data_IF_222946790039
#
_entry.id   IF_222946790039
#
_cell.length_a   1.000
_cell.length_b   1.000
_cell.length_c   1.000
_cell.angle_alpha   90.00
_cell.angle_beta   90.00
_cell.angle_gamma   90.00
#
_symmetry.space_group_name_H-M   'P 1'
#
loop_
_entity.id
_entity.type
_entity.pdbx_description
1 polymer ?
#
# COMPACT_ATOMS: atom_id res chain seq x y z
N UNK A 1 20.81 -32.88 -51.38
CA UNK A 1 20.61 -32.85 -49.91
C UNK A 1 18.93 -32.43 -49.35
N UNK A 2 17.52 -33.41 -49.21
CA UNK A 2 17.14 -33.33 -48.22
C UNK A 2 15.97 -34.51 -48.50
N UNK A 3 16.53 -35.72 -48.72
CA UNK A 3 15.76 -37.07 -48.99
C UNK A 3 15.96 -38.05 -47.99
N UNK A 4 17.22 -37.95 -46.93
CA UNK A 4 17.66 -38.95 -46.00
C UNK A 4 17.01 -39.03 -44.92
N UNK A 5 16.90 -37.83 -43.88
CA UNK A 5 16.54 -37.14 -42.98
C UNK A 5 14.83 -37.77 -42.83
N UNK A 6 13.62 -37.75 -43.75
CA UNK A 6 12.61 -38.32 -43.92
C UNK A 6 12.36 -39.95 -43.40
N UNK A 7 13.53 -40.98 -44.39
CA UNK A 7 13.44 -42.23 -44.71
C UNK A 7 14.15 -42.92 -42.71
N UNK A 8 14.97 -41.75 -42.56
CA UNK A 8 15.85 -42.22 -40.95
C UNK A 8 14.14 -41.83 -40.13
N UNK A 9 13.50 -40.70 -39.79
CA UNK A 9 12.39 -40.67 -39.36
C UNK A 9 11.55 -41.58 -39.16
N UNK A 10 11.17 -42.20 -40.13
CA UNK A 10 10.46 -43.66 -40.89
C UNK A 10 10.68 -44.83 -40.31
N UNK A 11 11.76 -44.98 -39.93
CA UNK A 11 12.64 -46.02 -38.97
C UNK A 11 12.20 -46.28 -37.60
N UNK A 12 12.10 -44.97 -36.75
CA UNK A 12 12.16 -44.90 -35.62
C UNK A 12 10.82 -45.30 -35.14
N UNK A 13 9.68 -45.41 -35.85
CA UNK A 13 8.63 -45.84 -35.62
C UNK A 13 7.84 -46.85 -35.22
N UNK A 14 8.76 -48.17 -36.16
CA UNK A 14 8.50 -49.60 -36.41
C UNK A 14 9.26 -51.04 -35.70
N UNK A 15 10.01 -50.47 -34.73
CA UNK A 15 10.42 -51.21 -33.80
C UNK A 15 11.65 -50.63 -32.39
N UNK A 16 10.59 -50.78 -31.37
CA UNK A 16 11.72 -50.47 -29.85
C UNK A 16 11.81 -52.25 -29.88
N UNK A 17 13.42 -51.87 -29.03
CA UNK A 17 13.86 -53.59 -28.65
C UNK A 17 14.64 -54.00 -29.48
N UNK A 18 16.19 -53.82 -29.65
CA UNK A 18 17.50 -54.76 -29.58
C UNK A 18 18.45 -53.83 -28.81
N UNK A 19 18.93 -54.85 -27.71
CA UNK A 19 20.57 -54.59 -27.23
C UNK A 19 20.30 -53.56 -25.94
N UNK A 20 19.74 -53.79 -24.96
CA UNK A 20 20.24 -53.33 -23.45
C UNK A 20 19.91 -54.77 -22.54
N UNK A 21 20.79 -55.66 -22.60
CA UNK A 21 20.60 -56.61 -21.82
C UNK A 21 22.00 -56.25 -20.15
N UNK A 22 21.28 -55.47 -19.00
CA UNK A 22 21.68 -55.74 -17.67
C UNK A 22 20.61 -54.81 -16.51
N UNK A 23 20.52 -55.90 -15.85
CA UNK A 23 19.97 -55.93 -14.44
C UNK A 23 19.85 -54.86 -13.77
N UNK A 24 18.26 -54.93 -13.95
CA UNK A 24 17.82 -54.63 -12.08
C UNK A 24 16.24 -54.76 -12.62
N UNK A 25 16.12 -56.01 -11.90
CA UNK A 25 14.22 -56.07 -11.63
C UNK A 25 13.71 -55.61 -10.70
N UNK A 26 13.47 -54.03 -10.78
CA UNK A 26 12.15 -53.49 -9.80
C UNK A 26 11.43 -53.45 -11.08
N UNK A 27 10.44 -53.76 -11.28
CA UNK A 27 8.63 -53.28 -12.21
C UNK A 27 8.16 -52.58 -11.21
N UNK A 28 8.91 -51.40 -11.10
CA UNK A 28 7.70 -50.30 -10.82
C UNK A 28 6.69 -50.19 -11.89
N UNK A 29 5.54 -51.46 -11.80
CA UNK A 29 4.24 -51.36 -12.17
C UNK A 29 3.32 -50.26 -11.25
N UNK A 30 3.62 -49.33 -11.48
CA UNK A 30 3.08 -48.21 -10.73
C UNK A 30 2.62 -47.54 -12.01
N UNK A 31 0.88 -47.41 -12.29
CA UNK A 31 0.65 -47.24 -13.52
C UNK A 31 0.58 -45.39 -13.50
N UNK A 32 0.88 -45.07 -14.65
CA UNK A 32 1.32 -43.68 -14.84
C UNK A 32 0.24 -43.13 -13.68
N UNK A 33 0.88 -42.06 -13.54
CA UNK A 33 -0.18 -41.14 -12.24
C UNK A 33 -1.13 -40.39 -13.60
N UNK A 34 -2.59 -41.05 -12.47
CA UNK A 34 -3.87 -40.42 -13.08
C UNK A 34 -3.76 -38.84 -13.44
N UNK A 35 -4.01 -39.32 -15.08
CA UNK A 35 -4.29 -37.73 -15.71
C UNK A 35 -5.03 -36.51 -14.91
N UNK A 36 -5.25 -35.82 -14.21
CA UNK A 36 -5.62 -34.65 -13.05
C UNK A 36 -6.91 -34.43 -14.23
N UNK A 37 -8.21 -34.76 -14.33
CA UNK A 37 -8.90 -34.17 -15.29
C UNK A 37 -9.58 -32.96 -14.12
N UNK A 38 -10.39 -31.87 -15.15
CA UNK A 38 -10.92 -31.13 -14.43
C UNK A 38 -11.97 -31.09 -13.31
N UNK A 39 -12.60 -32.34 -13.64
CA UNK A 39 -13.33 -33.10 -12.74
C UNK A 39 -12.81 -33.37 -11.26
N UNK A 40 -11.63 -33.66 -11.42
CA UNK A 40 -10.41 -33.83 -9.84
C UNK A 40 -10.45 -32.40 -9.08
N UNK A 41 -10.31 -31.78 -9.71
CA UNK A 41 -10.14 -30.66 -9.28
C UNK A 41 -11.23 -29.82 -8.41
N UNK A 42 -12.27 -30.16 -9.03
CA UNK A 42 -13.51 -29.54 -7.63
C UNK A 42 -14.03 -30.68 -6.61
N UNK A 43 -13.50 -31.58 -7.17
CA UNK A 43 -13.46 -32.90 -5.64
C UNK A 43 -12.23 -32.27 -4.68
N UNK A 44 -11.36 -31.62 -5.67
CA UNK A 44 -10.29 -31.59 -4.37
C UNK A 44 -10.92 -30.18 -3.96
N UNK A 45 -11.06 -29.21 -3.90
CA UNK A 45 -11.72 -28.11 -3.26
C UNK A 45 -12.90 -27.83 -2.95
N UNK A 46 -13.94 -29.41 -3.11
CA UNK A 46 -14.74 -29.68 -2.30
C UNK A 46 -14.76 -30.22 -0.88
N UNK A 47 -13.67 -31.31 -1.02
CA UNK A 47 -12.85 -31.67 -0.01
C UNK A 47 -12.00 -30.77 1.01
N UNK A 48 -11.31 -29.41 0.62
CA UNK A 48 -10.76 -28.43 1.02
C UNK A 48 -11.54 -28.06 1.74
N UNK A 49 -12.68 -27.25 1.14
CA UNK A 49 -14.03 -26.59 1.93
C UNK A 49 -14.37 -27.07 3.17
N UNK A 50 -15.21 -28.59 2.76
CA UNK A 50 -15.76 -29.75 4.14
C UNK A 50 -14.21 -29.42 5.03
N UNK A 51 -13.11 -29.49 4.73
CA UNK A 51 -12.23 -29.73 5.94
C UNK A 51 -12.17 -28.39 6.82
N UNK A 52 -12.57 -27.32 5.95
CA UNK A 52 -12.19 -26.49 6.57
C UNK A 52 -13.61 -25.82 7.35
N UNK A 53 -15.02 -25.88 7.03
CA UNK A 53 -15.43 -25.81 7.63
C UNK A 53 -16.19 -26.54 8.78
N UNK A 54 -15.42 -27.87 8.89
CA UNK A 54 -15.19 -29.38 9.80
C UNK A 54 -14.29 -28.16 10.83
N UNK A 55 -12.96 -27.61 10.71
CA UNK A 55 -12.96 -26.76 11.45
C UNK A 55 -12.94 -25.18 12.19
N UNK A 56 -14.15 -25.11 11.65
CA UNK A 56 -14.82 -24.21 12.10
C UNK A 56 -14.20 -22.62 12.09
N UNK A 57 -13.46 -22.95 10.20
CA UNK A 57 -12.49 -21.72 9.84
C UNK A 57 -13.75 -20.15 9.34
N UNK A 58 -15.43 -21.02 8.96
CA UNK A 58 -16.10 -20.08 8.79
C UNK A 58 -17.40 -19.61 9.71
N UNK A 59 -16.93 -20.28 11.25
CA UNK A 59 -17.80 -19.54 12.19
C UNK A 59 -17.92 -18.18 12.95
N UNK A 60 -16.50 -17.92 12.59
CA UNK A 60 -16.52 -16.11 13.24
C UNK A 60 -16.23 -15.43 12.04
N UNK A 61 -16.83 -15.27 10.88
CA UNK A 61 -16.64 -14.21 9.95
C UNK A 61 -16.89 -12.99 10.77
N UNK A 62 -16.10 -11.90 10.28
CA UNK A 62 -16.44 -10.69 10.95
C UNK A 62 -17.70 -10.13 10.62
N UNK A 63 -18.70 -10.70 9.59
CA UNK A 63 -19.68 -9.61 8.88
C UNK A 63 -20.38 -10.92 8.64
N UNK A 64 -20.56 -11.94 9.16
CA UNK A 64 -21.16 -13.28 9.61
C UNK A 64 -22.85 -12.68 10.47
N UNK A 65 -23.91 -12.82 9.64
CA UNK A 65 -25.41 -12.81 9.73
C UNK A 65 -25.42 -11.11 9.87
N UNK A 66 -24.43 -10.20 9.54
CA UNK A 66 -24.35 -8.86 9.24
C UNK A 66 -24.43 -8.42 8.11
N UNK A 67 -25.57 -7.64 7.80
CA UNK A 67 -25.64 -6.56 6.59
C UNK A 67 -24.27 -6.77 5.64
N UNK A 68 -23.90 -6.52 4.81
CA UNK A 68 -22.47 -6.03 3.93
C UNK A 68 -22.84 -4.66 4.25
N UNK A 69 -21.51 -4.24 4.46
CA UNK A 69 -21.47 -2.71 4.76
C UNK A 69 -21.49 -2.10 3.03
N UNK A 70 -22.47 -1.37 2.78
CA UNK A 70 -22.25 -0.36 1.20
C UNK A 70 -22.30 -1.26 0.44
N UNK A 71 -23.74 -2.50 0.80
CA UNK A 71 -24.12 -3.24 -0.40
C UNK A 71 -25.24 -2.35 -0.93
N UNK A 72 -25.56 -0.75 -0.61
CA UNK A 72 -26.52 -0.04 -1.49
C UNK A 72 -26.19 0.76 -2.25
N UNK A 73 -24.46 0.95 -2.33
CA UNK A 73 -23.69 1.65 -3.63
C UNK A 73 -23.18 0.31 -4.48
N UNK A 74 -23.77 -0.45 -4.53
CA UNK A 74 -23.24 -1.35 -5.49
C UNK A 74 -24.09 -0.74 -6.68
N UNK A 75 -24.57 -0.23 -6.78
CA UNK A 75 -25.39 0.35 -7.96
C UNK A 75 -24.61 1.44 -8.71
N UNK A 76 -23.31 1.94 -7.90
CA UNK A 76 -22.35 2.11 -8.66
C UNK A 76 -21.22 1.93 -9.26
N UNK A 77 -21.29 1.86 -10.50
CA UNK A 77 -20.13 0.99 -11.31
C UNK A 77 -18.59 0.91 -10.75
N UNK A 78 -18.33 1.80 -10.19
CA UNK A 78 -17.04 1.79 -9.52
C UNK A 78 -16.96 1.74 -7.60
N UNK A 79 -17.34 0.46 -7.59
CA UNK A 79 -17.91 0.34 -5.97
C UNK A 79 -16.57 -0.37 -5.76
N UNK A 80 -16.03 -1.09 -6.50
CA UNK A 80 -15.09 -2.14 -5.94
C UNK A 80 -13.39 -1.50 -6.17
N UNK A 81 -13.73 -0.34 -7.04
CA UNK A 81 -12.33 0.42 -7.33
C UNK A 81 -12.67 1.51 -5.79
N UNK A 82 -13.67 2.14 -5.31
CA UNK A 82 -13.50 3.15 -3.89
C UNK A 82 -12.94 2.15 -2.77
N UNK A 83 -13.09 1.23 -3.12
CA UNK A 83 -13.37 0.05 -1.76
C UNK A 83 -11.33 -0.34 -1.74
N UNK A 84 -10.71 -0.01 -3.01
CA UNK A 84 -9.62 -0.91 -3.52
C UNK A 84 -8.80 0.43 -2.71
N UNK A 85 -9.40 1.96 -3.47
CA UNK A 85 -8.54 2.94 -2.62
C UNK A 85 -8.58 3.31 -1.39
N UNK A 86 -9.90 2.69 -0.84
CA UNK A 86 -9.52 2.75 0.55
C UNK A 86 -9.00 1.92 1.53
N UNK A 87 -9.46 0.64 1.01
CA UNK A 87 -8.78 -0.42 1.59
C UNK A 87 -6.75 -0.54 1.60
N UNK A 88 -6.65 0.03 0.25
CA UNK A 88 -5.01 -0.25 0.20
C UNK A 88 -4.23 1.28 0.26
N UNK A 89 -5.23 2.37 1.01
CA UNK A 89 -5.13 3.40 1.12
C UNK A 89 -4.30 4.18 0.10
N UNK A 90 -4.90 4.37 -0.91
CA UNK A 90 -4.10 4.48 -2.05
C UNK A 90 -4.29 6.53 -2.20
N UNK A 91 -3.45 7.16 -2.40
CA UNK A 91 -2.99 8.45 -2.36
C UNK A 91 -2.34 8.99 -3.95
N UNK A 92 -2.91 9.89 -4.33
CA UNK A 92 -2.04 10.35 -5.27
C UNK A 92 -2.89 9.90 -6.61
N UNK A 93 -3.72 9.35 -6.88
CA UNK A 93 -5.00 8.88 -7.86
C UNK A 93 -6.14 9.59 -8.32
N UNK A 94 -6.31 10.89 -7.94
CA UNK A 94 -7.33 11.87 -7.82
C UNK A 94 -6.76 12.73 -9.42
N UNK A 95 -7.52 13.19 -9.82
CA UNK A 95 -7.18 14.22 -11.52
C UNK A 95 -6.61 15.63 -10.43
N UNK A 96 -5.67 15.68 -10.97
CA UNK A 96 -4.96 17.11 -10.64
C UNK A 96 -5.71 18.04 -10.00
N UNK A 97 -6.64 18.57 -10.65
CA UNK A 97 -7.80 19.46 -10.10
C UNK A 97 -8.32 19.01 -9.10
N UNK A 98 -8.81 18.30 -8.19
CA UNK A 98 -9.33 17.74 -6.89
C UNK A 98 -7.91 17.18 -5.80
N UNK A 99 -6.89 17.01 -6.63
CA UNK A 99 -5.36 16.94 -5.61
C UNK A 99 -5.06 18.19 -5.38
N UNK A 100 -5.66 19.45 -6.22
CA UNK A 100 -4.96 20.44 -6.21
C UNK A 100 -5.81 21.18 -4.78
N UNK A 101 -7.49 21.00 -4.86
CA UNK A 101 -8.15 21.24 -3.85
C UNK A 101 -7.79 20.58 -2.66
N UNK A 102 -7.50 19.33 -2.13
CA UNK A 102 -7.24 18.39 -1.12
C UNK A 102 -5.80 19.34 -0.48
N UNK A 103 -4.63 19.34 -1.45
CA UNK A 103 -3.59 19.77 -1.23
C UNK A 103 -3.31 21.58 -0.55
N UNK A 104 -4.88 22.17 -1.21
CA UNK A 104 -5.05 23.54 -0.74
C UNK A 104 -5.63 23.54 0.64
N UNK A 105 -6.40 22.21 0.89
CA UNK A 105 -6.83 22.43 2.42
C UNK A 105 -5.80 22.14 3.54
N UNK A 106 -5.02 21.17 3.09
CA UNK A 106 -3.90 20.62 4.21
C UNK A 106 -2.77 21.48 4.36
N UNK A 107 -1.93 22.53 3.22
CA UNK A 107 -0.84 23.23 2.53
C UNK A 107 -0.84 24.11 4.09
N UNK A 108 -1.55 24.59 4.95
CA UNK A 108 -1.16 25.46 6.15
C UNK A 108 -0.82 24.53 7.16
N UNK A 109 -1.25 23.29 7.19
CA UNK A 109 -0.24 22.80 8.18
C UNK A 109 0.83 21.88 7.60
N UNK A 110 0.92 22.09 6.68
CA UNK A 110 2.61 21.78 5.64
C UNK A 110 3.07 22.69 6.07
N UNK A 111 2.86 23.89 5.93
CA UNK A 111 3.64 24.72 5.95
C UNK A 111 4.16 25.19 7.18
N UNK A 112 3.35 24.82 8.75
CA UNK A 112 3.37 25.07 10.13
C UNK A 112 4.62 24.12 9.94
N UNK A 113 4.82 22.82 9.47
CA UNK A 113 6.10 21.75 9.82
C UNK A 113 7.22 22.39 9.12
N UNK A 114 7.16 23.07 8.04
CA UNK A 114 8.37 23.66 7.97
C UNK A 114 9.50 24.78 8.21
N UNK A 115 10.40 24.62 8.63
CA UNK A 115 11.49 25.05 9.47
C UNK A 115 12.11 26.38 9.38
N UNK A 116 12.29 26.78 8.00
CA UNK A 116 12.55 27.97 7.53
C UNK A 116 11.41 28.81 6.33
N UNK A 117 11.69 29.77 6.47
CA UNK A 117 10.90 30.76 5.67
C UNK A 117 11.12 30.64 4.35
N UNK A 118 12.53 30.54 3.88
CA UNK A 118 12.76 29.72 2.48
C UNK A 118 11.90 28.54 2.10
N UNK A 119 12.37 27.71 2.63
CA UNK A 119 11.39 26.56 2.54
C UNK A 119 9.42 26.76 2.63
N UNK A 120 8.83 27.71 2.81
CA UNK A 120 7.44 28.37 2.97
C UNK A 120 7.41 28.85 1.73
N UNK A 121 8.36 29.89 1.31
CA UNK A 121 8.30 30.57 -0.06
C UNK A 121 8.38 29.39 -1.10
N UNK A 122 9.48 28.48 -1.57
CA UNK A 122 9.77 27.64 -2.28
C UNK A 122 8.54 26.93 -1.83
N UNK A 123 7.55 26.33 -1.38
CA UNK A 123 6.71 24.92 -0.88
C UNK A 123 5.08 25.90 -1.78
N UNK A 124 5.32 26.89 -1.64
CA UNK A 124 4.07 27.99 -2.30
C UNK A 124 4.05 28.09 -3.19
N UNK A 125 5.48 28.25 -3.88
CA UNK A 125 5.65 29.15 -5.24
C UNK A 125 5.50 27.49 -6.17
N UNK A 126 6.18 26.15 -5.37
CA UNK A 126 5.87 24.49 -5.89
C UNK A 126 4.07 24.59 -6.53
N UNK A 127 3.20 25.31 -5.15
CA UNK A 127 2.21 24.35 -4.92
C UNK A 127 1.26 25.80 -6.24
N UNK A 128 1.67 26.89 -6.14
CA UNK A 128 1.43 27.95 -7.44
C UNK A 128 1.86 27.16 -8.77
N UNK A 129 2.44 26.94 -9.11
CA UNK A 129 3.49 26.51 -10.62
C UNK A 129 2.28 25.06 -10.43
N UNK A 130 2.04 24.45 -9.98
CA UNK A 130 1.11 23.12 -10.26
C UNK A 130 -0.55 23.44 -10.45
N UNK A 131 -0.95 24.48 -9.71
CA UNK A 131 -2.15 25.21 -10.33
C UNK A 131 -2.07 25.86 -11.72
N UNK A 132 -0.86 26.83 -12.07
CA UNK A 132 -1.04 27.25 -13.32
C UNK A 132 -0.58 26.76 -14.04
N UNK A 133 0.53 24.91 -13.80
CA UNK A 133 0.33 24.10 -15.48
C UNK A 133 -1.15 23.41 -15.10
N UNK A 134 -1.98 23.17 -14.42
CA UNK A 134 -3.00 22.28 -14.14
C UNK A 134 -4.07 22.82 -15.04
N UNK A 135 -4.39 24.08 -15.06
CA UNK A 135 -4.81 25.28 -15.48
C UNK A 135 -4.51 25.54 -17.19
N UNK A 136 -3.09 25.36 -17.30
CA UNK A 136 -2.56 25.24 -18.66
C UNK A 136 -2.70 23.92 -19.60
N UNK A 137 -3.30 22.82 -18.76
CA UNK A 137 -3.08 21.29 -19.63
C UNK A 137 -3.75 21.05 -20.57
N UNK A 138 -4.82 21.35 -20.49
CA UNK A 138 -6.07 21.85 -22.01
C UNK A 138 -6.54 20.40 -22.52
N UNK A 139 -6.25 18.94 -21.29
CA UNK A 139 -6.53 17.61 -21.83
C UNK A 139 -7.84 16.95 -21.20
N UNK A 140 -8.40 18.57 -21.18
CA UNK A 140 -10.29 18.59 -20.27
C UNK A 140 -9.74 17.55 -19.27
N UNK A 141 -11.11 17.60 -18.73
CA UNK A 141 -11.19 17.05 -17.04
C UNK A 141 -11.99 18.06 -16.13
N UNK A 142 -12.28 17.77 -14.64
CA UNK A 142 -13.03 18.84 -14.02
C UNK A 142 -11.86 20.04 -13.75
N UNK A 143 -12.98 21.19 -13.61
CA UNK A 143 -12.77 22.52 -13.58
C UNK A 143 -11.40 22.90 -12.17
N UNK A 144 -10.55 23.25 -12.67
CA UNK A 144 -9.43 24.14 -11.61
C UNK A 144 -9.89 25.19 -11.24
N UNK A 145 -10.29 25.01 -9.85
CA UNK A 145 -11.15 26.60 -9.28
C UNK A 145 -9.99 26.69 -7.83
N UNK A 146 -9.24 26.49 -7.97
CA UNK A 146 -8.08 26.25 -6.56
C UNK A 146 -7.16 27.55 -6.55
N UNK A 147 -7.58 28.92 -5.85
CA UNK A 147 -7.03 30.10 -5.94
C UNK A 147 -5.47 29.77 -6.00
N UNK A 148 -4.78 30.74 -6.33
CA UNK A 148 -3.42 31.06 -6.34
C UNK A 148 -3.46 31.62 -5.03
N UNK A 149 -1.90 31.00 -4.07
CA UNK A 149 -1.45 31.43 -2.53
C UNK A 149 -0.79 32.56 -2.93
N UNK A 150 -0.85 33.40 -1.95
CA UNK A 150 0.36 34.84 -2.50
C UNK A 150 1.30 34.59 -0.83
N UNK A 151 2.71 34.35 -1.08
CA UNK A 151 4.28 34.28 -1.02
C UNK A 151 4.21 34.76 0.06
N UNK A 152 4.23 36.06 0.49
CA UNK A 152 4.45 37.35 1.23
C UNK A 152 3.70 36.92 2.63
N UNK A 153 1.33 36.64 2.17
CA UNK A 153 1.36 36.58 2.72
C UNK A 153 1.08 35.52 3.97
N UNK A 154 1.32 34.02 3.18
CA UNK A 154 1.92 33.14 3.41
C UNK A 154 2.83 33.07 4.72
N UNK A 155 4.30 33.83 3.99
CA UNK A 155 5.35 33.70 5.02
C UNK A 155 5.06 34.91 6.03
N UNK A 156 4.48 35.95 6.33
CA UNK A 156 3.91 36.46 7.23
C UNK A 156 3.13 35.91 8.24
N UNK A 157 1.70 34.95 7.83
CA UNK A 157 0.91 34.12 8.73
C UNK A 157 1.98 32.90 9.17
N UNK A 158 3.28 32.20 8.43
CA UNK A 158 4.12 31.32 9.12
C UNK A 158 4.35 32.28 10.35
N UNK A 159 5.52 33.22 10.66
CA UNK A 159 6.26 33.86 11.33
C UNK A 159 5.31 34.15 12.56
N UNK A 160 4.02 34.70 12.31
CA UNK A 160 2.92 35.31 13.28
C UNK A 160 2.55 33.80 14.69
N UNK A 161 2.43 32.58 13.62
CA UNK A 161 1.60 31.33 13.90
C UNK A 161 2.91 31.03 14.88
N UNK A 162 4.49 30.72 14.26
CA UNK A 162 5.36 30.35 14.88
C UNK A 162 5.84 31.37 15.96
N UNK A 163 5.75 33.12 16.02
CA UNK A 163 5.94 33.29 17.31
C UNK A 163 5.21 33.01 18.13
N UNK A 164 3.37 33.07 17.67
CA UNK A 164 2.34 32.87 18.74
C UNK A 164 3.11 31.12 19.90
N UNK A 165 3.42 30.50 19.36
CA UNK A 165 3.96 29.10 19.72
C UNK A 165 4.89 29.45 20.65
N UNK A 166 6.40 29.78 20.03
CA UNK A 166 7.71 30.46 20.78
C UNK A 166 6.93 31.38 22.45
N UNK A 167 5.84 32.63 21.81
CA UNK A 167 5.63 32.80 23.56
C UNK A 167 4.82 31.99 24.45
N UNK A 168 3.75 31.00 23.68
CA UNK A 168 2.86 29.98 24.52
C UNK A 168 4.15 29.09 25.32
N UNK A 169 5.26 28.75 24.34
CA UNK A 169 5.85 28.02 25.23
C UNK A 169 6.62 28.58 26.18
N UNK A 170 7.31 29.90 25.76
CA UNK A 170 7.82 30.56 27.51
C UNK A 170 7.08 30.89 28.43
N UNK A 171 5.75 31.23 28.05
CA UNK A 171 4.15 31.04 29.16
C UNK A 171 4.36 30.04 29.97
N UNK A 172 4.74 28.52 29.45
CA UNK A 172 4.25 27.41 30.23
C UNK A 172 5.79 27.48 31.20
N UNK A 173 5.47 27.38 32.33
CA UNK A 173 5.96 27.18 33.29
C UNK A 173 6.79 25.78 32.99
N UNK A 174 8.12 26.06 33.26
CA UNK A 174 9.03 24.29 33.45
C UNK A 174 8.09 23.60 34.11
N UNK A 175 7.61 22.48 33.35
CA UNK A 175 6.62 21.57 34.05
C UNK A 175 8.12 20.94 34.93
N UNK A 176 7.79 21.03 36.21
CA UNK A 176 8.80 20.53 37.07
C UNK A 176 8.97 18.89 36.70
N UNK A 177 10.27 18.33 36.15
CA UNK A 177 10.00 16.79 36.57
C UNK A 177 9.40 16.34 37.83
N UNK A 178 8.56 16.15 37.84
CA UNK A 178 8.07 15.47 38.95
C UNK A 178 8.60 13.76 39.65
N UNK A 179 9.61 14.48 40.08
CA UNK A 179 10.69 13.48 40.92
C UNK A 179 12.15 14.29 40.32
N UNK A 180 13.24 13.91 41.82
CA UNK A 180 14.50 14.11 41.30
C UNK A 180 14.80 13.85 40.48
N UNK A 181 15.49 14.29 39.12
CA UNK A 181 16.30 14.38 38.26
C UNK A 181 17.26 13.52 38.16
N UNK A 182 18.28 12.28 37.39
CA UNK A 182 18.94 11.59 37.72
C UNK A 182 20.43 12.07 38.21
N UNK A 183 20.43 13.33 38.17
CA UNK A 183 21.82 14.05 38.82
C UNK A 183 21.69 14.57 40.11
N UNK A 184 20.65 14.93 40.90
CA UNK A 184 20.77 14.63 41.85
C UNK A 184 20.78 13.84 43.09
N UNK A 185 19.96 12.27 42.28
CA UNK A 185 20.25 11.07 42.65
C UNK A 185 21.65 10.09 43.08
N UNK A 186 22.71 10.99 42.28
CA UNK A 186 23.53 10.44 42.36
C UNK A 186 24.87 11.10 43.49
N UNK A 187 24.55 12.46 43.17
CA UNK A 187 25.14 13.09 44.34
C UNK A 187 24.60 12.86 45.80
N UNK A 188 23.31 12.45 46.12
CA UNK A 188 22.98 12.09 47.32
C UNK A 188 23.14 10.59 47.89
N UNK A 189 23.82 9.62 47.27
CA UNK A 189 24.17 8.37 46.96
C UNK A 189 25.90 8.46 47.99
N UNK A 190 26.44 9.61 46.90
CA UNK A 190 27.88 9.41 47.67
C UNK A 190 28.07 10.06 48.21
N UNK A 191 26.77 11.14 49.29
CA UNK A 191 26.96 11.83 50.59
C UNK A 191 26.63 10.90 51.69
N UNK A 192 25.72 9.47 51.66
CA UNK A 192 25.72 8.55 52.74
C UNK A 192 26.24 7.68 52.59
N UNK A 193 27.19 7.69 52.27
CA UNK A 193 28.54 6.39 52.33
C UNK A 193 29.68 6.75 53.13
N UNK A 194 29.69 7.71 53.45
CA UNK A 194 30.80 8.23 54.65
C UNK A 194 30.46 8.29 55.97
#
# INVERSE_FOLDING_TARGET
MNDDARRRAARYRLEPDADTAGTDESEDDSPPPPRRRPEDQTLWVDQQIRAAMARGEFDDLPLAGKPLPHIDTAAEPDWWLKRFIERENITGVLPEALQLRKDDEVLRDELDGLRSERAVREAVEEFNRRIVAARRQLQGGPPVVTALRDIEVEAAAWHERRAARARERLAQPPEDPAGPGPIRRAWDRLRRRG
#
